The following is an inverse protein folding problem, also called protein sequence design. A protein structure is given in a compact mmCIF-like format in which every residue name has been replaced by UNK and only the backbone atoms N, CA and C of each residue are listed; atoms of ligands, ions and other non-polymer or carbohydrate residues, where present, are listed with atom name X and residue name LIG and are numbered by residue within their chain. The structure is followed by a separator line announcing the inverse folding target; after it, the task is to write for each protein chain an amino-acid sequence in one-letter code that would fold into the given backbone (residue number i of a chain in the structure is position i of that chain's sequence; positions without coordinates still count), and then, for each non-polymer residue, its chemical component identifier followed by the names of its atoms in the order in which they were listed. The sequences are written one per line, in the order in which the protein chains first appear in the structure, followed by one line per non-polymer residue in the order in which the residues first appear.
data_IF_652337276324
#
_entry.id   IF_652337276324
#
_cell.length_a   1.000
_cell.length_b   1.000
_cell.length_c   1.000
_cell.angle_alpha   90.00
_cell.angle_beta   90.00
_cell.angle_gamma   90.00
#
_symmetry.space_group_name_H-M   'P 1'
#
loop_
_entity.id
_entity.type
_entity.pdbx_description
1 polymer ?
#
# COMPACT_ATOMS: atom_id res chain seq x y z
N UNK A 1 -57.58 -19.40 1.34
CA UNK A 1 -57.40 -18.15 1.57
C UNK A 1 -56.54 -17.62 1.56
N UNK A 2 -56.76 -16.64 0.62
CA UNK A 2 -55.81 -15.84 -0.48
C UNK A 2 -54.51 -14.88 0.47
N UNK A 3 -53.25 -14.75 -0.12
CA UNK A 3 -52.03 -13.87 0.41
C UNK A 3 -52.14 -12.88 -0.80
N UNK A 4 -53.41 -11.78 -1.23
CA UNK A 4 -53.27 -10.97 -1.65
C UNK A 4 -52.20 -9.66 -1.06
N UNK A 5 -51.67 -9.48 -1.74
CA UNK A 5 -50.53 -8.20 -1.15
C UNK A 5 -51.34 -6.59 -0.99
N UNK A 6 -50.72 -6.05 0.50
CA UNK A 6 -50.75 -4.73 0.74
C UNK A 6 -49.19 -4.23 0.25
N UNK A 7 -49.26 -4.23 -1.05
CA UNK A 7 -48.20 -3.19 -1.88
C UNK A 7 -49.03 -1.91 -1.94
N UNK A 8 -49.23 -0.62 -0.92
CA UNK A 8 -49.66 0.56 -1.36
C UNK A 8 -48.93 1.18 -2.50
N UNK A 9 -49.07 1.23 -3.76
CA UNK A 9 -48.86 1.64 -4.45
C UNK A 9 -48.93 3.55 -4.44
N UNK A 10 -47.66 3.61 -3.99
CA UNK A 10 -47.08 5.10 -4.14
C UNK A 10 -47.93 5.72 -5.91
N UNK A 11 -48.86 6.85 -6.06
CA UNK A 11 -49.45 6.99 -6.79
C UNK A 11 -48.89 7.95 -7.69
N UNK A 12 -48.32 7.92 -9.30
CA UNK A 12 -47.42 8.45 -10.01
C UNK A 12 -47.53 9.56 -9.86
N UNK A 13 -48.30 10.67 -9.21
CA UNK A 13 -48.45 12.00 -8.90
C UNK A 13 -48.03 12.23 -7.26
N UNK A 14 -47.97 11.32 -6.77
CA UNK A 14 -47.39 11.60 -5.20
C UNK A 14 -45.01 11.73 -5.56
N UNK A 15 -45.12 10.39 -6.52
CA UNK A 15 -43.30 10.52 -7.14
C UNK A 15 -43.34 11.70 -7.53
N UNK A 16 -44.46 12.15 -8.65
CA UNK A 16 -43.57 13.46 -9.07
C UNK A 16 -43.41 14.70 -8.16
N UNK A 17 -44.37 14.73 -7.41
CA UNK A 17 -44.47 15.79 -6.21
C UNK A 17 -43.16 15.82 -5.27
N UNK A 18 -42.78 14.62 -5.07
CA UNK A 18 -41.15 14.69 -4.20
C UNK A 18 -40.37 15.01 -5.23
N UNK A 19 -40.11 14.91 -6.29
CA UNK A 19 -39.56 15.42 -7.41
C UNK A 19 -39.20 16.52 -7.92
N UNK A 20 -40.23 17.57 -7.26
CA UNK A 20 -40.53 19.11 -7.64
C UNK A 20 -39.76 19.83 -6.33
N UNK A 21 -39.40 19.26 -5.41
CA UNK A 21 -39.14 19.58 -4.37
C UNK A 21 -37.21 20.12 -4.34
N UNK A 22 -36.93 20.91 -5.32
CA UNK A 22 -35.56 21.67 -5.60
C UNK A 22 -35.60 22.13 -6.89
N UNK A 23 -35.58 22.97 -7.22
CA UNK A 23 -35.52 23.86 -8.29
C UNK A 23 -34.64 25.27 -7.72
N UNK A 24 -33.23 23.95 -7.40
CA UNK A 24 -32.26 24.99 -7.08
C UNK A 24 -31.54 24.79 -8.12
N UNK A 25 -30.69 26.02 -8.93
CA UNK A 25 -29.86 26.45 -10.14
C UNK A 25 -28.57 25.30 -9.33
N UNK A 26 -28.63 23.79 -10.20
CA UNK A 26 -27.38 23.35 -10.69
C UNK A 26 -27.95 21.68 -10.37
N UNK A 27 -29.12 21.08 -10.79
CA UNK A 27 -29.13 19.73 -11.32
C UNK A 27 -28.50 19.35 -12.56
N UNK A 28 -27.57 18.29 -12.56
CA UNK A 28 -27.59 17.81 -13.74
C UNK A 28 -28.04 16.73 -13.85
N UNK A 29 -28.84 17.11 -15.21
CA UNK A 29 -29.83 16.43 -15.70
C UNK A 29 -29.57 15.14 -15.53
N UNK A 30 -30.52 14.12 -14.88
CA UNK A 30 -30.38 12.74 -14.71
C UNK A 30 -30.54 12.33 -16.26
N UNK A 31 -29.64 11.82 -17.06
CA UNK A 31 -29.13 11.46 -18.00
C UNK A 31 -29.97 9.52 -17.70
N UNK A 32 -30.60 9.04 -18.71
CA UNK A 32 -31.75 8.13 -18.74
C UNK A 32 -30.40 7.05 -19.08
N UNK A 33 -30.88 5.82 -18.44
CA UNK A 33 -30.25 4.56 -18.23
C UNK A 33 -29.72 4.28 -19.60
N UNK A 34 -30.66 4.86 -20.58
CA UNK A 34 -30.71 4.00 -21.93
C UNK A 34 -29.79 5.02 -23.28
N UNK A 35 -29.31 6.05 -22.49
CA UNK A 35 -28.25 7.15 -23.19
C UNK A 35 -27.10 6.23 -22.89
N UNK A 36 -26.91 5.41 -22.26
CA UNK A 36 -25.09 4.99 -21.41
C UNK A 36 -25.37 4.09 -22.57
N UNK A 37 -25.01 4.01 -24.24
CA UNK A 37 -24.56 2.87 -25.30
C UNK A 37 -22.98 2.12 -24.48
N UNK A 38 -22.50 2.41 -24.10
CA UNK A 38 -21.26 2.06 -23.83
C UNK A 38 -20.51 2.60 -22.24
N UNK A 39 -19.64 2.09 -21.43
CA UNK A 39 -19.02 2.65 -20.50
C UNK A 39 -17.71 3.70 -21.05
N UNK A 40 -17.58 3.09 -22.63
CA UNK A 40 -16.50 3.49 -23.27
C UNK A 40 -16.75 5.17 -23.74
N UNK A 41 -16.65 6.12 -22.60
CA UNK A 41 -16.80 7.68 -23.19
C UNK A 41 -16.17 8.62 -23.72
N UNK A 42 -16.43 9.78 -24.16
CA UNK A 42 -15.48 10.45 -25.20
C UNK A 42 -14.49 11.57 -24.20
N UNK A 43 -13.62 11.59 -24.81
CA UNK A 43 -12.45 12.71 -24.41
C UNK A 43 -12.29 13.69 -23.64
N UNK A 44 -13.09 13.52 -22.29
CA UNK A 44 -12.63 14.15 -21.15
C UNK A 44 -11.38 13.22 -19.58
N UNK A 45 -10.39 13.84 -20.56
CA UNK A 45 -8.80 13.47 -20.35
C UNK A 45 -9.03 13.05 -18.83
N UNK A 46 -9.57 13.79 -17.99
CA UNK A 46 -9.56 13.64 -16.55
C UNK A 46 -10.22 12.60 -15.57
N UNK A 47 -11.26 12.44 -16.31
CA UNK A 47 -12.35 11.37 -15.73
C UNK A 47 -12.46 10.06 -16.39
N UNK A 48 -11.82 9.84 -17.46
CA UNK A 48 -11.09 8.18 -17.74
C UNK A 48 -9.85 7.50 -17.02
N UNK A 49 -10.49 6.21 -16.88
CA UNK A 49 -8.97 5.87 -16.53
C UNK A 49 -9.24 4.58 -17.66
N UNK A 50 -7.43 4.10 -18.28
CA UNK A 50 -7.31 3.21 -18.70
C UNK A 50 -7.27 1.92 -18.21
N UNK A 51 -8.22 1.11 -18.57
CA UNK A 51 -7.94 -0.68 -17.96
C UNK A 51 -6.97 -1.00 -18.11
N UNK A 52 -6.35 -1.99 -17.70
CA UNK A 52 -4.91 -1.98 -18.08
C UNK A 52 -3.74 -1.24 -18.73
N UNK A 53 -3.62 0.02 -18.13
CA UNK A 53 -2.78 0.86 -17.49
C UNK A 53 -1.23 0.27 -18.68
N UNK A 54 -1.53 0.79 -20.11
CA UNK A 54 -1.05 0.09 -21.43
C UNK A 54 0.14 1.42 -21.14
N UNK A 55 1.73 0.21 -21.01
CA UNK A 55 3.14 1.10 -21.43
C UNK A 55 3.34 1.45 -19.42
N UNK A 56 2.84 0.72 -18.67
CA UNK A 56 3.38 0.65 -17.57
C UNK A 56 3.15 -0.90 -16.86
N UNK A 57 3.94 -0.75 -15.57
CA UNK A 57 3.29 -2.36 -14.89
C UNK A 57 2.25 -2.65 -14.47
N UNK A 58 1.94 -3.28 -14.78
CA UNK A 58 0.21 -3.81 -14.62
C UNK A 58 0.47 -4.19 -13.14
N UNK A 59 1.44 -4.89 -12.25
CA UNK A 59 1.78 -5.41 -11.25
C UNK A 59 1.54 -4.33 -10.48
N UNK A 60 2.24 -3.15 -10.47
CA UNK A 60 2.24 -2.01 -9.63
C UNK A 60 0.73 -1.40 -9.49
N UNK A 61 0.27 -1.06 -10.86
CA UNK A 61 -1.45 -0.39 -10.71
C UNK A 61 -2.47 -1.51 -9.77
N UNK A 62 -2.12 -2.33 -9.78
CA UNK A 62 -2.77 -3.45 -9.00
C UNK A 62 -3.09 -3.20 -7.97
N UNK A 63 -1.45 -3.52 -7.12
CA UNK A 63 -0.92 -3.30 -5.96
C UNK A 63 -0.99 -2.36 -5.25
N UNK A 64 -0.85 -1.07 -6.15
CA UNK A 64 -1.16 0.22 -5.42
C UNK A 64 -2.44 0.89 -5.18
N UNK A 65 -3.28 0.12 -6.30
CA UNK A 65 -4.79 0.78 -6.72
C UNK A 65 -5.06 0.12 -5.32
N UNK A 66 -5.15 -0.87 -4.70
CA UNK A 66 -5.61 -1.10 -3.56
C UNK A 66 -5.22 -0.43 -2.42
N UNK A 67 -4.03 -0.63 -2.10
CA UNK A 67 -3.50 0.46 -0.61
C UNK A 67 -3.97 1.80 -1.20
N UNK A 68 -3.96 2.63 -2.16
CA UNK A 68 -4.18 3.84 -2.03
C UNK A 68 -5.80 4.14 -1.83
N UNK A 69 -6.53 2.94 -2.85
CA UNK A 69 -8.16 2.87 -2.08
C UNK A 69 -8.61 3.28 -0.71
N UNK A 70 -8.05 1.78 -0.02
CA UNK A 70 -7.87 1.68 1.55
C UNK A 70 -7.37 2.46 2.59
N UNK A 71 -6.21 3.47 2.06
CA UNK A 71 -5.40 4.48 2.42
C UNK A 71 -6.48 5.83 2.54
N UNK A 72 -7.13 5.85 1.25
CA UNK A 72 -8.09 7.13 1.34
C UNK A 72 -9.35 7.58 2.28
N UNK A 73 -9.14 5.65 2.26
CA UNK A 73 -10.64 5.92 3.44
C UNK A 73 -10.45 6.41 4.37
N UNK A 74 -9.32 6.53 5.14
CA UNK A 74 -8.90 7.10 6.86
C UNK A 74 -9.60 8.37 7.01
N UNK A 75 -9.46 9.04 6.14
CA UNK A 75 -10.31 10.92 5.80
C UNK A 75 -11.54 10.77 5.91
N UNK A 76 -12.31 9.45 5.33
CA UNK A 76 -13.69 9.39 5.21
C UNK A 76 -14.35 8.93 6.45
N UNK A 77 -13.72 7.98 6.96
CA UNK A 77 -14.24 7.08 8.73
C UNK A 77 -14.73 8.19 9.25
N UNK A 78 -13.95 9.28 9.48
CA UNK A 78 -14.27 10.03 11.04
C UNK A 78 -15.91 10.28 10.83
N UNK A 79 -16.43 10.14 9.46
CA UNK A 79 -18.14 9.97 9.52
C UNK A 79 -18.72 8.78 9.25
N UNK A 80 -18.26 7.96 8.59
CA UNK A 80 -19.06 6.51 8.55
C UNK A 80 -17.77 5.33 8.80
N UNK A 81 -17.16 4.99 9.99
CA UNK A 81 -16.48 4.12 10.53
C UNK A 81 -16.95 2.55 10.05
N UNK A 82 -18.11 2.60 10.30
CA UNK A 82 -18.91 1.11 10.16
C UNK A 82 -19.15 0.86 8.71
N UNK A 83 -19.35 1.73 8.05
CA UNK A 83 -19.29 1.40 6.81
C UNK A 83 -18.38 0.94 5.75
N UNK A 84 -17.51 2.05 6.03
CA UNK A 84 -15.85 1.83 5.60
C UNK A 84 -14.96 0.47 5.96
N UNK A 85 -15.12 0.08 7.38
CA UNK A 85 -14.68 -0.53 8.03
C UNK A 85 -13.92 -2.18 7.10
N UNK A 86 -15.39 -2.93 6.49
CA UNK A 86 -15.54 -3.60 5.33
C UNK A 86 -14.40 -3.57 3.57
N UNK A 87 -14.63 -2.77 3.47
CA UNK A 87 -13.82 -2.44 2.18
C UNK A 87 -12.34 -2.30 2.44
N UNK A 88 -11.94 -1.21 3.51
CA UNK A 88 -10.84 -0.92 3.96
C UNK A 88 -10.33 -2.33 4.24
N UNK A 89 -10.47 -2.79 5.03
CA UNK A 89 -9.85 -4.24 5.74
C UNK A 89 -9.79 -5.15 4.20
N UNK A 90 -10.70 -5.04 3.47
CA UNK A 90 -10.69 -6.09 2.38
C UNK A 90 -9.48 -5.46 1.64
N UNK A 91 -9.61 -3.89 0.97
CA UNK A 91 -8.58 -3.70 0.22
C UNK A 91 -7.06 -3.84 0.90
N UNK A 92 -7.13 -3.58 2.02
CA UNK A 92 -5.51 -4.14 2.54
C UNK A 92 -4.91 -5.01 3.10
N UNK A 93 -6.12 -6.21 3.20
CA UNK A 93 -6.01 -7.39 2.79
C UNK A 93 -4.65 -8.01 1.38
N UNK A 94 -5.88 -7.48 0.48
CA UNK A 94 -5.61 -7.67 -1.16
C UNK A 94 -4.17 -7.11 -1.37
N UNK A 95 -4.52 -5.67 -1.29
CA UNK A 95 -2.44 -4.96 -1.31
C UNK A 95 -2.11 -6.14 -0.79
N UNK A 96 -2.03 -6.81 0.31
CA UNK A 96 -0.14 -7.91 0.82
C UNK A 96 -0.18 -8.76 0.44
N UNK A 97 -2.00 -9.36 -0.44
CA UNK A 97 -1.55 -10.51 -0.82
C UNK A 97 -1.08 -10.25 -1.92
N UNK A 98 -1.34 -9.52 -3.02
CA UNK A 98 -0.39 -9.59 -4.13
C UNK A 98 0.89 -8.72 -3.79
N UNK A 99 1.19 -7.94 -3.14
CA UNK A 99 2.31 -7.32 -3.20
C UNK A 99 3.40 -8.56 -2.34
N UNK A 100 2.81 -9.49 -1.93
CA UNK A 100 3.79 -10.73 -1.38
C UNK A 100 4.05 -11.71 -2.10
N UNK A 101 2.94 -11.68 -2.87
CA UNK A 101 3.16 -12.94 -3.97
C UNK A 101 4.40 -11.72 -5.03
N UNK A 102 4.18 -11.04 -5.46
CA UNK A 102 5.27 -9.90 -6.29
C UNK A 102 6.64 -10.09 -5.99
N UNK A 103 6.58 -9.65 -4.57
CA UNK A 103 8.16 -10.12 -3.80
C UNK A 103 9.04 -11.18 -3.66
N UNK A 104 7.90 -12.29 -3.43
CA UNK A 104 8.01 -13.51 -3.73
C UNK A 104 8.84 -13.50 -5.10
N UNK A 105 7.95 -13.88 -5.74
CA UNK A 105 8.21 -13.61 -7.33
C UNK A 105 10.12 -12.82 -7.63
N UNK A 106 9.89 -11.50 -7.25
CA UNK A 106 10.99 -10.68 -7.45
C UNK A 106 12.25 -11.33 -6.65
N UNK A 107 11.67 -11.96 -5.39
CA UNK A 107 13.37 -12.49 -4.96
C UNK A 107 13.89 -14.34 -5.43
N UNK A 108 12.76 -14.77 -5.88
CA UNK A 108 13.19 -15.93 -6.74
C UNK A 108 13.75 -15.78 -7.87
N UNK A 109 13.21 -14.57 -8.52
CA UNK A 109 14.20 -14.63 -9.96
C UNK A 109 15.33 -14.12 -9.83
N UNK A 110 15.39 -13.24 -8.52
CA UNK A 110 16.77 -12.47 -8.26
C UNK A 110 17.62 -13.06 -7.82
N UNK A 111 16.88 -13.98 -6.85
CA UNK A 111 18.19 -15.20 -6.11
C UNK A 111 18.01 -16.19 -6.82
N UNK A 112 17.50 -16.51 -8.01
CA UNK A 112 17.67 -17.64 -9.00
C UNK A 112 16.87 -18.86 -8.26
N UNK A 113 16.14 -18.91 -7.39
CA UNK A 113 15.46 -20.01 -6.64
C UNK A 113 14.50 -20.33 -7.81
N UNK A 114 13.88 -21.63 -7.43
CA UNK A 114 12.90 -22.32 -7.70
C UNK A 114 11.57 -21.30 -7.95
N UNK A 115 11.07 -21.27 -9.08
CA UNK A 115 9.72 -20.38 -9.48
C UNK A 115 8.28 -21.12 -8.38
N UNK A 116 7.74 -20.79 -7.46
CA UNK A 116 6.26 -21.41 -7.47
C UNK A 116 5.65 -21.11 -8.33
N UNK A 117 4.56 -22.07 -8.74
CA UNK A 117 3.07 -22.09 -9.67
C UNK A 117 1.90 -21.78 -8.85
N UNK A 118 1.84 -21.92 -7.46
CA UNK A 118 0.80 -21.95 -6.83
C UNK A 118 0.90 -20.67 -5.18
N UNK A 119 0.37 -19.50 -5.68
CA UNK A 119 0.47 -19.02 -4.44
C UNK A 119 -0.57 -19.14 -3.53
N UNK A 120 -1.54 -19.50 -3.69
CA UNK A 120 -3.02 -19.24 -3.30
C UNK A 120 -3.67 -18.08 -2.45
N UNK A 121 -4.36 -17.82 -1.29
CA UNK A 121 -4.38 -16.60 -0.82
C UNK A 121 -4.16 -16.68 0.59
N UNK A 122 -3.66 -17.46 1.57
CA UNK A 122 -3.25 -17.03 2.57
C UNK A 122 -1.67 -16.80 2.82
N UNK A 123 -1.93 -15.36 3.12
CA UNK A 123 -1.15 -14.15 3.53
C UNK A 123 0.34 -15.11 4.77
N UNK A 124 -0.37 -16.00 5.60
CA UNK A 124 0.80 -17.03 6.39
C UNK A 124 1.79 -17.66 5.54
N UNK A 125 1.21 -18.45 4.50
CA UNK A 125 1.74 -19.14 3.51
C UNK A 125 2.56 -18.29 2.64
N UNK A 126 2.29 -17.18 2.35
CA UNK A 126 3.12 -16.11 1.39
C UNK A 126 4.02 -15.63 1.54
N UNK A 127 3.67 -15.09 3.10
CA UNK A 127 5.37 -14.46 4.03
C UNK A 127 5.67 -15.70 4.80
N UNK A 128 5.44 -16.77 5.13
CA UNK A 128 6.73 -17.85 5.33
C UNK A 128 7.93 -17.97 4.11
N UNK A 129 7.19 -18.19 2.49
CA UNK A 129 8.03 -18.69 1.74
C UNK A 129 8.82 -16.90 1.55
N UNK A 130 8.12 -16.35 1.29
CA UNK A 130 9.23 -14.84 1.75
C UNK A 130 10.10 -14.70 2.58
N UNK A 131 9.63 -14.90 3.64
CA UNK A 131 10.58 -14.81 4.76
C UNK A 131 11.65 -16.01 4.53
N UNK A 132 11.36 -17.45 4.36
CA UNK A 132 12.33 -18.23 4.05
C UNK A 132 13.79 -18.01 2.75
N UNK A 133 13.49 -17.24 1.94
CA UNK A 133 14.36 -16.87 1.13
C UNK A 133 15.17 -15.57 1.56
N UNK A 134 14.33 -14.94 2.23
CA UNK A 134 14.97 -13.29 2.96
C UNK A 134 16.17 -14.07 4.34
N UNK A 135 15.98 -14.78 5.18
CA UNK A 135 16.47 -15.87 5.88
C UNK A 135 17.69 -16.65 5.31
N UNK A 136 17.29 -16.96 3.98
CA UNK A 136 18.49 -17.81 3.48
C UNK A 136 19.62 -16.96 3.14
N UNK A 137 19.06 -15.66 2.72
CA UNK A 137 20.03 -14.72 2.00
C UNK A 137 20.72 -13.80 3.03
N UNK A 138 20.34 -14.02 4.45
CA UNK A 138 20.61 -12.88 5.27
C UNK A 138 20.10 -11.63 5.39
N UNK A 139 18.95 -11.02 4.53
CA UNK A 139 18.17 -10.08 4.31
C UNK A 139 17.21 -9.43 5.60
N UNK A 140 16.95 -10.40 6.37
CA UNK A 140 15.62 -10.51 7.30
C UNK A 140 15.14 -9.23 8.33
N UNK A 141 16.46 -7.97 7.80
CA UNK A 141 15.99 -6.99 7.81
C UNK A 141 14.96 -5.99 7.23
N UNK A 142 14.48 -6.38 5.81
CA UNK A 142 13.56 -6.02 4.91
C UNK A 142 11.99 -6.55 5.38
N UNK A 143 12.20 -7.54 6.12
CA UNK A 143 10.96 -7.46 6.98
C UNK A 143 11.13 -8.09 8.16
N UNK A 144 11.30 -6.77 9.32
CA UNK A 144 10.86 -7.22 10.16
C UNK A 144 9.93 -7.66 11.35
N UNK A 145 9.71 -8.74 12.30
CA UNK A 145 9.48 -9.39 13.29
C UNK A 145 7.77 -7.80 13.44
N UNK A 146 8.11 -6.98 13.15
CA UNK A 146 6.46 -5.97 13.44
C UNK A 146 5.80 -5.99 12.54
N UNK A 147 6.28 -6.06 11.70
CA UNK A 147 5.60 -5.66 9.61
C UNK A 147 4.71 -7.20 9.61
N UNK A 148 6.14 -7.99 10.23
CA UNK A 148 5.12 -9.83 9.65
C UNK A 148 4.08 -10.27 10.77
N UNK A 149 4.38 -9.20 11.73
CA UNK A 149 3.18 -10.06 12.92
C UNK A 149 1.66 -8.66 12.62
N UNK A 150 1.96 -7.33 11.73
CA UNK A 150 0.87 -7.17 11.61
C UNK A 150 0.17 -7.75 9.85
N UNK A 151 1.25 -8.61 9.63
CA UNK A 151 0.60 -9.00 8.07
C UNK A 151 -0.38 -10.21 9.13
N UNK A 152 0.17 -11.15 10.22
CA UNK A 152 -0.32 -12.27 10.42
C UNK A 152 -1.61 -12.02 10.86
N UNK A 153 -1.54 -10.84 11.89
CA UNK A 153 -2.76 -10.26 12.46
C UNK A 153 -4.42 -10.10 11.45
N UNK A 154 -3.74 -9.25 10.16
CA UNK A 154 -4.76 -9.00 8.94
C UNK A 154 -5.36 -10.83 8.81
N UNK A 155 -3.96 -11.59 8.40
CA UNK A 155 -4.80 -12.93 8.31
C UNK A 155 -5.48 -13.77 9.20
N UNK A 156 -5.45 -13.21 10.34
CA UNK A 156 -6.26 -13.88 11.58
C UNK A 156 -7.69 -13.00 11.38
N UNK A 157 -7.95 -11.70 10.84
CA UNK A 157 -9.07 -10.98 10.43
C UNK A 157 -9.92 -12.03 9.64
N UNK A 158 -9.56 -12.17 8.72
CA UNK A 158 -10.01 -12.82 7.25
C UNK A 158 -8.72 -13.89 6.67
N UNK A 159 -8.85 -14.81 7.26
CA UNK A 159 -8.06 -16.37 7.27
C UNK A 159 -7.97 -16.60 5.18
N UNK A 160 -9.12 -16.48 4.76
CA UNK A 160 -9.44 -17.13 3.81
C UNK A 160 -10.01 -16.16 2.05
N UNK A 161 -10.13 -14.51 2.71
CA UNK A 161 -10.41 -13.57 1.78
C UNK A 161 -11.56 -13.45 1.53
N UNK A 162 -12.65 -14.25 2.38
CA UNK A 162 -14.43 -13.90 2.75
C UNK A 162 -14.67 -13.56 3.49
N UNK A 163 -14.65 -13.03 4.69
CA UNK A 163 -14.92 -12.40 6.05
C UNK A 163 -15.52 -10.72 5.41
N UNK A 164 -14.51 -10.16 4.77
CA UNK A 164 -14.88 -8.72 4.64
C UNK A 164 -15.49 -8.54 2.99
N UNK A 165 -15.90 -9.89 2.43
CA UNK A 165 -16.32 -9.43 0.56
C UNK A 165 -17.80 -10.13 1.14
N UNK A 166 -18.13 -11.06 1.85
CA UNK A 166 -19.41 -11.62 1.91
C UNK A 166 -19.69 -11.85 2.71
N UNK A 167 -21.19 -11.71 3.12
CA UNK A 167 -22.33 -11.83 4.39
C UNK A 167 -22.47 -13.31 4.89
N UNK A 168 -22.83 -14.50 3.44
CA UNK A 168 -22.64 -15.59 3.56
C UNK A 168 -21.74 -16.40 2.82
N UNK A 169 -21.46 -17.49 3.51
CA UNK A 169 -20.47 -18.65 2.58
C UNK A 169 -21.58 -19.31 1.39
N UNK A 170 -21.32 -19.68 0.70
CA UNK A 170 -21.73 -20.59 -0.55
C UNK A 170 -22.55 -21.57 -0.08
N UNK A 171 -22.56 -22.11 1.96
CA UNK A 171 -23.58 -22.63 2.58
C UNK A 171 -25.14 -22.18 2.96
N UNK A 172 -24.69 -20.73 2.73
CA UNK A 172 -25.84 -20.22 3.15
C UNK A 172 -25.53 -19.61 4.58
N UNK A 173 -24.09 -20.01 5.63
CA UNK A 173 -24.16 -19.96 6.65
C UNK A 173 -23.85 -18.47 6.60
N UNK A 174 -23.13 -17.71 7.47
CA UNK A 174 -22.69 -16.00 7.74
C UNK A 174 -21.15 -16.62 7.64
N UNK A 175 -20.78 -15.53 6.80
CA UNK A 175 -19.12 -15.69 6.95
C UNK A 175 -18.00 -15.68 7.81
N UNK A 176 -19.00 -14.89 8.84
CA UNK A 176 -18.14 -14.87 10.47
C UNK A 176 -18.78 -14.50 11.30
N UNK A 177 -18.73 -14.93 12.84
CA UNK A 177 -19.47 -14.95 14.05
C UNK A 177 -19.07 -13.23 14.36
N UNK A 178 -19.80 -12.49 13.99
CA UNK A 178 -20.12 -10.74 13.78
C UNK A 178 -19.83 -10.51 15.78
N UNK A 179 -19.50 -11.02 16.57
CA UNK A 179 -18.75 -10.85 18.27
C UNK A 179 -18.17 -9.74 18.08
N UNK A 180 -18.81 -8.70 18.29
CA UNK A 180 -18.32 -6.92 18.12
C UNK A 180 -17.11 -7.21 18.73
N UNK A 181 -15.75 -7.33 17.95
CA UNK A 181 -14.48 -6.17 18.08
C UNK A 181 -14.47 -5.14 17.54
N UNK A 182 -14.02 -4.12 18.23
CA UNK A 182 -14.08 -2.60 17.95
C UNK A 182 -12.35 -2.99 17.17
N UNK A 183 -12.31 -2.29 16.27
CA UNK A 183 -11.53 -1.77 15.49
C UNK A 183 -10.90 -0.85 15.25
N UNK A 184 -9.83 -0.12 15.65
CA UNK A 184 -8.95 1.11 15.50
C UNK A 184 -8.34 1.25 14.24
N UNK A 185 -9.54 1.47 13.85
CA UNK A 185 -9.32 1.73 11.91
C UNK A 185 -7.79 3.15 11.84
N UNK A 186 -7.26 3.87 12.82
CA UNK A 186 -6.51 4.70 12.94
C UNK A 186 -5.32 4.08 12.84
N UNK A 187 -5.62 3.12 14.07
CA UNK A 187 -4.09 2.20 14.37
C UNK A 187 -3.78 1.61 12.84
N UNK A 188 -4.62 0.65 12.40
CA UNK A 188 -4.48 0.04 11.27
C UNK A 188 -4.22 1.09 9.75
N UNK A 189 -4.80 2.42 10.54
CA UNK A 189 -4.11 2.84 8.90
C UNK A 189 -2.69 3.39 9.05
N UNK A 190 -2.17 3.61 10.36
CA UNK A 190 -0.78 3.57 10.81
C UNK A 190 0.51 2.87 10.51
N UNK A 191 -0.46 1.22 11.04
CA UNK A 191 0.59 0.01 10.94
C UNK A 191 0.29 -0.13 9.60
N UNK A 192 -0.53 -0.07 8.33
CA UNK A 192 -0.38 -0.20 6.63
C UNK A 192 0.24 0.19 6.17
N UNK A 193 0.89 1.26 6.26
CA UNK A 193 1.23 2.78 5.74
C UNK A 193 2.55 1.97 6.50
N UNK A 194 3.10 1.96 7.48
CA UNK A 194 4.60 0.52 7.73
C UNK A 194 4.45 -0.40 6.89
N UNK A 195 3.68 -1.24 7.04
CA UNK A 195 3.70 -2.02 6.16
C UNK A 195 4.15 -1.66 4.47
N UNK A 196 3.45 -1.11 3.65
CA UNK A 196 3.79 -0.13 2.33
C UNK A 196 4.92 -0.26 2.74
N UNK A 197 5.28 1.06 3.45
CA UNK A 197 7.10 1.23 3.09
C UNK A 197 7.90 0.09 3.02
N UNK A 198 8.00 -1.06 3.58
CA UNK A 198 8.88 -1.63 3.60
C UNK A 198 8.37 -2.57 2.02
N UNK A 199 7.05 -3.19 1.95
CA UNK A 199 6.93 -3.72 1.09
C UNK A 199 7.46 -2.81 -0.43
N UNK A 200 6.76 -1.84 -0.78
CA UNK A 200 7.32 -0.33 -1.78
C UNK A 200 9.27 -0.65 -1.54
N UNK A 201 9.28 -0.34 -0.63
CA UNK A 201 11.07 -0.44 -0.44
C UNK A 201 11.81 -2.22 -0.99
N UNK A 202 11.48 -3.32 -1.16
CA UNK A 202 11.29 -4.44 -1.77
C UNK A 202 10.86 -4.98 -3.43
N UNK A 203 10.05 -4.24 -3.62
CA UNK A 203 9.57 -3.83 -4.46
C UNK A 203 10.62 -3.16 -5.73
N UNK A 204 10.63 -2.10 -5.29
CA UNK A 204 12.03 -1.24 -5.79
C UNK A 204 13.37 -1.78 -5.70
N UNK A 205 13.30 -2.62 -4.60
CA UNK A 205 14.31 -3.73 -4.36
C UNK A 205 14.95 -4.24 -5.57
N UNK A 206 13.96 -5.30 -5.76
CA UNK A 206 14.04 -6.48 -6.48
C UNK A 206 13.22 -6.38 -8.02
N UNK A 207 12.68 -5.12 -8.25
CA UNK A 207 11.37 -5.73 -9.30
C UNK A 207 12.65 -5.47 -10.65
N UNK A 208 12.49 -6.31 -11.57
CA UNK A 208 13.32 -6.63 -13.07
C UNK A 208 12.89 -5.67 -13.62
N UNK A 209 13.58 -4.50 -14.23
CA UNK A 209 13.43 -3.81 -15.72
C UNK A 209 11.95 -2.89 -15.39
N UNK A 210 11.61 -2.19 -14.21
CA UNK A 210 10.43 -1.09 -14.74
C UNK A 210 10.94 -0.59 -15.00
N UNK A 211 10.12 0.32 -15.94
CA UNK A 211 9.93 1.50 -16.57
C UNK A 211 10.72 3.47 -15.95
N UNK A 212 10.23 3.16 -14.38
CA UNK A 212 10.55 4.22 -13.51
C UNK A 212 12.22 3.95 -13.62
N UNK A 213 12.88 2.68 -13.75
CA UNK A 213 14.22 2.59 -13.58
C UNK A 213 15.13 3.59 -14.15
N UNK A 214 15.94 4.60 -13.86
CA UNK A 214 17.12 4.86 -14.77
C UNK A 214 18.16 3.50 -14.01
N UNK A 215 18.49 2.87 -15.74
CA UNK A 215 19.62 2.34 -14.87
C UNK A 215 20.91 1.85 -14.44
N UNK A 216 21.50 3.35 -14.70
CA UNK A 216 22.37 3.79 -13.45
C UNK A 216 22.20 3.70 -12.08
N UNK A 217 21.21 4.06 -11.54
CA UNK A 217 20.81 3.77 -10.36
C UNK A 217 20.68 2.43 -9.57
N UNK A 218 20.00 1.68 -10.72
CA UNK A 218 20.02 0.07 -10.24
C UNK A 218 21.82 -0.76 -10.15
N UNK A 219 22.48 -0.08 -11.29
CA UNK A 219 23.81 -0.74 -10.87
C UNK A 219 24.15 -0.29 -9.48
N UNK A 220 24.59 1.41 -9.23
CA UNK A 220 24.78 1.59 -7.70
C UNK A 220 24.01 1.35 -6.87
N UNK A 221 22.81 0.57 -6.67
CA UNK A 221 21.52 -0.04 -5.82
C UNK A 221 22.06 -0.94 -5.22
N UNK A 222 22.23 -1.98 -6.70
CA UNK A 222 22.82 -3.46 -6.34
C UNK A 222 24.39 -3.69 -5.91
N UNK A 223 24.80 -2.36 -6.23
CA UNK A 223 26.71 -2.66 -5.26
C UNK A 223 26.14 -2.30 -4.11
N UNK A 224 25.51 -1.08 -3.31
CA UNK A 224 25.02 -0.23 -2.43
C UNK A 224 24.26 -2.07 -1.21
N UNK A 225 23.56 -2.88 -2.16
CA UNK A 225 23.08 -3.85 -1.69
C UNK A 225 24.13 -4.94 -1.66
N UNK A 226 24.78 -5.29 -1.95
CA UNK A 226 26.15 -6.25 -1.78
C UNK A 226 26.73 -6.21 -0.94
N UNK A 227 27.10 -4.54 -0.99
CA UNK A 227 28.11 -3.96 0.19
C UNK A 227 27.19 -4.23 1.63
N UNK A 228 26.07 -3.58 1.83
CA UNK A 228 25.05 -3.93 2.60
C UNK A 228 25.30 -6.09 3.36
N UNK A 229 25.21 -6.69 2.31
CA UNK A 229 24.98 -8.22 2.37
C UNK A 229 26.57 -8.56 2.84
N UNK A 230 27.19 -7.73 2.83
CA UNK A 230 28.96 -8.32 3.13
C UNK A 230 28.90 -7.76 4.84
N UNK A 231 28.45 -6.77 5.26
CA UNK A 231 28.32 -6.49 6.81
C UNK A 231 28.05 -7.58 7.35
N UNK A 232 28.53 -8.10 8.23
CA UNK A 232 28.12 -9.21 9.12
C UNK A 232 28.57 -8.90 10.26
N UNK A 233 26.96 -8.48 11.17
CA UNK A 233 27.00 -7.86 12.59
C UNK A 233 26.84 -6.10 12.24
N UNK A 234 25.84 -5.87 13.15
CA UNK A 234 25.56 -4.15 13.18
C UNK A 234 26.12 -3.49 13.64
N UNK A 235 27.42 -3.23 12.50
CA UNK A 235 27.70 -1.77 12.84
C UNK A 235 27.76 -0.61 11.93
N UNK A 236 26.19 0.27 12.43
CA UNK A 236 25.68 1.46 11.68
C UNK A 236 27.19 2.36 10.95
N UNK A 237 28.60 2.63 11.77
CA UNK A 237 29.53 3.08 11.38
C UNK A 237 29.91 2.44 9.77
N UNK A 238 30.01 1.09 9.34
CA UNK A 238 30.07 0.20 8.28
C UNK A 238 29.03 0.68 7.46
N UNK A 239 27.93 0.63 7.22
CA UNK A 239 26.87 1.43 6.92
C UNK A 239 26.76 2.83 6.34
N UNK A 240 27.38 3.93 7.17
CA UNK A 240 27.62 4.73 7.02
C UNK A 240 28.80 5.38 5.69
N UNK A 241 29.60 4.38 6.03
CA UNK A 241 30.72 4.37 5.17
C UNK A 241 30.64 4.33 4.15
N UNK A 242 29.88 2.87 3.93
CA UNK A 242 29.10 2.44 2.40
C UNK A 242 28.80 3.72 1.85
N UNK A 243 27.75 4.15 2.36
CA UNK A 243 26.77 4.74 2.13
C UNK A 243 27.85 6.42 1.39
N UNK A 244 28.76 6.73 2.09
CA UNK A 244 29.64 8.06 1.66
C UNK A 244 30.34 7.79 0.34
N UNK A 245 31.02 5.92 0.06
CA UNK A 245 31.82 5.70 -0.59
C UNK A 245 30.94 6.13 -2.07
N UNK A 246 29.44 5.69 -1.65
CA UNK A 246 28.71 5.47 -2.99
C UNK A 246 27.74 6.94 -3.76
N UNK A 247 27.99 7.65 -2.44
CA UNK A 247 27.44 8.99 -3.20
C UNK A 247 28.80 10.06 -3.26
N UNK A 248 30.37 9.62 -2.90
CA UNK A 248 31.09 9.99 -3.46
C UNK A 248 31.65 9.80 -4.88
N UNK A 249 31.13 8.45 -5.49
CA UNK A 249 31.24 7.92 -7.10
C UNK A 249 29.86 8.51 -7.92
N UNK A 250 29.18 8.64 -7.42
CA UNK A 250 27.94 9.46 -8.27
C UNK A 250 27.63 10.56 -7.68
N UNK A 251 27.73 12.29 -7.77
CA UNK A 251 27.64 13.33 -7.21
C UNK A 251 25.75 13.53 -7.76
N UNK A 252 25.11 12.47 -8.53
CA UNK A 252 23.61 12.86 -8.70
C UNK A 252 22.76 11.67 -8.32
N UNK A 253 23.54 10.59 -7.41
CA UNK A 253 22.63 9.49 -6.91
C UNK A 253 21.97 10.16 -5.51
N UNK A 254 20.86 10.65 -5.21
CA UNK A 254 20.56 10.89 -4.18
C UNK A 254 19.02 10.39 -3.73
N UNK A 255 19.96 9.73 -2.72
CA UNK A 255 18.58 7.93 -2.27
C UNK A 255 17.23 8.78 -1.50
N UNK A 256 16.53 8.89 -2.51
CA UNK A 256 15.21 9.58 -1.98
C UNK A 256 14.75 8.38 -1.05
N UNK A 257 14.71 7.85 0.23
CA UNK A 257 13.53 7.58 1.06
C UNK A 257 12.76 8.85 1.36
N UNK A 258 10.92 8.07 1.52
CA UNK A 258 10.15 9.44 2.02
C UNK A 258 9.97 8.62 3.27
N UNK A 259 9.70 8.91 4.41
CA UNK A 259 8.74 8.84 4.94
C UNK A 259 8.34 10.51 5.70
N UNK A 260 7.46 10.76 5.56
CA UNK A 260 6.93 12.23 6.04
C UNK A 260 6.46 12.41 7.26
N UNK A 261 7.52 12.90 8.10
CA UNK A 261 7.19 13.92 9.11
C UNK A 261 7.15 15.45 8.74
N UNK A 262 6.07 15.89 8.86
CA UNK A 262 6.00 17.12 8.03
C UNK A 262 6.24 17.84 9.22
N UNK A 263 7.04 18.68 9.10
CA UNK A 263 7.48 19.91 9.80
C UNK A 263 7.98 20.88 8.76
N UNK A 264 7.55 22.10 8.13
CA UNK A 264 7.94 22.87 7.72
C UNK A 264 8.32 23.95 8.56
N UNK A 265 9.81 24.35 8.30
CA UNK A 265 9.51 26.02 8.43
C UNK A 265 10.98 26.01 7.31
N UNK A 266 10.15 27.57 7.70
CA UNK A 266 10.64 28.46 6.36
C UNK A 266 11.97 28.11 5.08
N UNK A 267 12.77 27.84 5.98
CA UNK A 267 13.73 28.04 5.06
C UNK A 267 15.21 26.21 4.43
N UNK A 268 14.64 25.86 3.50
CA UNK A 268 14.80 24.55 3.55
C UNK A 268 13.89 23.16 3.83
N UNK A 269 14.70 22.03 2.56
CA UNK A 269 13.74 20.73 3.42
C UNK A 269 14.70 20.03 4.25
N UNK A 270 14.39 19.56 5.45
CA UNK A 270 15.25 18.78 6.23
C UNK A 270 14.41 17.44 6.24
N UNK A 271 14.54 16.44 5.65
CA UNK A 271 14.51 15.22 5.48
C UNK A 271 14.92 14.23 6.69
N UNK A 272 13.90 13.69 7.90
CA UNK A 272 14.41 13.09 8.98
C UNK A 272 13.82 11.44 9.12
N UNK A 273 14.78 10.43 8.54
CA UNK A 273 14.40 9.26 8.69
C UNK A 273 14.67 8.91 10.02
N UNK A 274 13.54 8.17 10.63
CA UNK A 274 13.51 7.07 11.60
C UNK A 274 14.20 5.54 11.22
N UNK A 275 15.52 5.42 11.73
CA UNK A 275 16.22 3.67 11.61
C UNK A 275 16.02 3.05 12.55
N UNK A 276 15.49 1.67 12.09
CA UNK A 276 14.96 0.77 12.82
C UNK A 276 16.29 0.12 14.28
N UNK A 277 17.15 1.12 14.14
CA UNK A 277 18.51 1.25 15.20
C UNK A 277 17.54 2.37 16.46
N UNK A 278 16.76 2.88 15.90
CA UNK A 278 15.95 3.90 16.87
C UNK A 278 16.85 5.16 16.62
N UNK A 279 17.85 5.70 16.22
CA UNK A 279 18.74 6.83 15.40
C UNK A 279 17.94 7.71 14.36
N UNK A 280 18.09 8.52 14.32
CA UNK A 280 17.45 9.49 12.99
C UNK A 280 18.57 10.00 12.07
N UNK A 281 18.34 9.69 10.63
CA UNK A 281 18.96 10.41 9.75
C UNK A 281 18.91 11.43 9.25
N UNK A 282 19.12 12.90 9.42
CA UNK A 282 18.49 14.19 8.61
C UNK A 282 19.61 14.43 7.69
N UNK A 283 18.72 14.81 6.42
CA UNK A 283 19.42 15.08 4.57
C UNK A 283 18.99 16.20 5.06
N UNK A 284 19.28 17.06 4.94
CA UNK A 284 19.40 18.55 4.47
C UNK A 284 19.66 18.73 3.47
N UNK A 285 18.53 20.01 2.64
CA UNK A 285 18.49 19.82 0.74
C UNK A 285 18.40 21.74 0.92
N UNK A 286 19.13 21.64 -0.40
CA UNK A 286 19.50 23.06 -0.70
C UNK A 286 18.60 23.19 -2.34
N UNK A 287 17.47 23.01 -3.18
CA UNK A 287 17.14 22.56 -4.24
C UNK A 287 17.53 21.17 -4.44
N UNK A 288 18.27 20.94 -5.70
CA UNK A 288 18.85 19.75 -5.85
C UNK A 288 20.24 18.97 -5.18
N UNK A 289 20.70 20.05 -4.09
CA UNK A 289 21.76 20.05 -3.83
C UNK A 289 21.59 19.23 -2.30
N UNK A 290 22.28 18.17 -1.86
CA UNK A 290 22.42 17.68 -1.00
C UNK A 290 23.45 18.59 0.22
N UNK A 291 23.43 19.63 1.07
CA UNK A 291 23.98 20.21 1.17
C UNK A 291 24.50 19.61 3.46
N UNK A 292 23.44 18.68 3.83
CA UNK A 292 23.92 17.78 4.89
C UNK A 292 23.75 16.52 5.12
N UNK A 293 24.17 15.97 5.90
CA UNK A 293 23.80 14.11 6.26
C UNK A 293 24.22 14.46 7.64
N UNK A 294 23.64 13.81 8.59
CA UNK A 294 23.74 13.69 10.22
C UNK A 294 22.96 12.68 10.40
N UNK A 295 23.19 11.65 11.13
CA UNK A 295 22.76 10.86 12.22
C UNK A 295 22.71 11.28 13.47
N UNK A 296 21.65 11.51 13.87
CA UNK A 296 21.69 11.50 15.75
C UNK A 296 21.37 10.45 16.44
N UNK A 297 21.87 9.68 17.51
CA UNK A 297 20.96 9.37 17.92
C UNK A 297 20.14 9.97 19.44
N UNK A 298 18.74 9.40 20.02
CA UNK A 298 18.29 9.94 21.24
C UNK A 298 19.07 10.00 22.47
N UNK A 299 20.13 10.49 22.34
CA UNK A 299 20.74 10.76 24.20
C UNK A 299 19.20 11.02 24.90
N UNK A 300 19.36 9.87 25.72
CA UNK A 300 18.14 9.72 27.05
C UNK A 300 18.47 10.72 27.78
N UNK A 301 17.29 12.03 27.69
CA UNK A 301 17.20 13.58 28.39
C UNK A 301 16.77 12.33 29.81
N UNK A 302 18.13 12.56 30.65
CA UNK A 302 17.37 12.05 32.42
C UNK A 302 16.71 13.79 32.81
#
# INVERSE_FOLDING_TARGET
MDQDAIIDCISEKDFNEVLNVGKGDGYEECIPITQFSNFSGAIFEADNALIGWKGQDFSYGYIEGFYEFAHSTYKLQLSLPDVLVYPTIYNYRHYIEIALKEILFDLQLYFSEPIGSNFGHNLRKCLNQVLTIIGKHNISFFIPEEVARVILEIHELDRNNTYFRYIFQDTGELSQNYNSKYLDLRKLHYMMNTVHNYFSTILILFSQGGEFYNKNLDFYFKVFISKLLKIKGSKITQINNILKDITFQNPECTFRYCVELDTRTEIGYEYIYKLSTGSFLSIGHDGNKIQSVSVSSIKKCL
#
